data_IF_426928155647
#
_entry.id   IF_426928155647
#
_cell.length_a   1.000
_cell.length_b   1.000
_cell.length_c   1.000
_cell.angle_alpha   90.00
_cell.angle_beta   90.00
_cell.angle_gamma   90.00
#
_symmetry.space_group_name_H-M   'P 1'
#
loop_
_entity.id
_entity.type
_entity.pdbx_description
1 polymer ?
#
# COMPACT_ATOMS: atom_id res chain seq x y z
N UNK A 1 1.75 -9.06 4.08
CA UNK A 1 1.30 -9.83 5.04
C UNK A 1 0.21 -9.85 6.00
N UNK A 2 -0.73 -10.62 5.72
CA UNK A 2 -1.71 -9.92 7.07
C UNK A 2 -1.37 -9.38 8.43
N UNK A 3 -1.81 -8.34 8.75
CA UNK A 3 -0.91 -7.50 9.77
C UNK A 3 0.31 -7.07 9.51
N UNK A 4 0.72 -6.89 8.87
CA UNK A 4 1.90 -6.35 8.20
C UNK A 4 1.87 -4.76 8.11
N UNK A 5 2.71 -3.48 8.92
CA UNK A 5 2.69 -2.39 9.00
C UNK A 5 3.28 -1.88 7.46
N UNK A 6 2.72 -0.68 6.67
CA UNK A 6 2.40 0.09 5.91
C UNK A 6 2.73 1.22 5.99
N UNK A 7 3.35 2.24 5.00
CA UNK A 7 3.37 3.32 4.86
C UNK A 7 2.56 3.49 4.12
N UNK A 8 1.18 4.47 3.98
CA UNK A 8 0.59 4.88 3.19
C UNK A 8 0.76 6.68 2.57
N UNK A 9 0.64 6.99 1.60
CA UNK A 9 0.81 7.88 0.88
C UNK A 9 -0.38 8.57 -0.01
N UNK A 10 -1.43 9.45 0.39
CA UNK A 10 -2.35 9.77 -0.15
C UNK A 10 -1.62 10.82 -1.39
N UNK A 11 -1.71 10.86 -2.48
CA UNK A 11 -1.32 12.10 -3.52
C UNK A 11 -2.56 12.81 -3.68
N UNK A 12 -3.36 12.68 -3.39
CA UNK A 12 -4.80 13.41 -3.79
C UNK A 12 -5.05 14.43 -2.68
N UNK A 13 -4.24 14.56 -1.37
CA UNK A 13 -4.29 15.57 -0.41
C UNK A 13 -3.06 15.65 0.66
N UNK A 14 -1.46 15.12 0.29
CA UNK A 14 -0.21 15.00 0.77
C UNK A 14 -0.31 14.36 2.17
N UNK A 15 -1.67 13.62 2.87
CA UNK A 15 -1.48 13.05 4.33
C UNK A 15 -0.75 11.59 3.44
N UNK A 16 0.02 11.69 4.85
CA UNK A 16 0.41 10.43 5.01
C UNK A 16 0.58 9.69 6.73
N UNK A 17 0.20 8.79 6.42
CA UNK A 17 0.04 7.77 7.99
C UNK A 17 0.78 6.37 7.30
N UNK A 18 1.06 5.56 8.90
CA UNK A 18 0.98 4.15 9.36
C UNK A 18 0.04 3.34 9.30
N UNK A 19 -0.11 2.31 9.12
CA UNK A 19 -1.47 1.44 9.30
C UNK A 19 -0.52 -0.39 8.78
N UNK A 20 -1.66 -1.32 9.46
CA UNK A 20 -1.33 -2.27 9.08
C UNK A 20 -2.32 -2.80 7.95
N UNK A 21 -2.09 -3.61 7.45
CA UNK A 21 -2.51 -4.55 6.05
C UNK A 21 -3.67 -5.67 6.31
N UNK A 22 -4.88 -5.30 6.05
CA UNK A 22 -5.90 -6.51 6.41
C UNK A 22 -6.13 -7.19 4.84
N UNK A 23 -6.34 -8.34 5.09
CA UNK A 23 -6.76 -9.39 3.84
C UNK A 23 -7.89 -8.90 3.26
N UNK A 24 -8.00 -8.01 2.25
CA UNK A 24 -9.32 -8.36 1.19
C UNK A 24 -9.84 -9.04 0.21
N UNK A 25 -10.90 -9.16 -0.01
CA UNK A 25 -11.47 -10.07 -1.03
C UNK A 25 -10.70 -10.47 -2.67
N UNK A 26 -10.30 -11.36 -2.61
CA UNK A 26 -9.19 -11.81 -3.98
C UNK A 26 -10.18 -11.01 -5.23
N UNK A 27 -9.92 -10.45 -6.16
CA UNK A 27 -9.91 -10.20 -7.47
C UNK A 27 -11.08 -9.35 -7.24
N UNK A 28 -11.34 -8.06 -6.57
CA UNK A 28 -12.08 -7.20 -6.12
C UNK A 28 -11.82 -5.88 -6.54
N UNK A 29 -10.49 -5.91 -6.02
CA UNK A 29 -9.52 -4.79 -6.51
C UNK A 29 -9.65 -3.68 -5.22
N UNK A 30 -10.63 -4.40 -3.85
CA UNK A 30 -11.16 -3.14 -3.05
C UNK A 30 -9.70 -3.10 -2.05
N UNK A 31 -9.92 -1.54 -1.73
CA UNK A 31 -8.76 -0.90 -0.93
C UNK A 31 -10.13 0.07 0.20
N UNK A 32 -9.66 -0.20 1.01
CA UNK A 32 -10.39 0.18 1.77
C UNK A 32 -9.92 1.03 3.31
N UNK A 33 -9.88 2.51 3.64
CA UNK A 33 -9.25 2.84 4.79
C UNK A 33 -10.28 2.94 6.44
N UNK A 34 -10.14 1.96 7.24
CA UNK A 34 -10.85 1.99 7.96
C UNK A 34 -10.46 2.92 9.76
N UNK A 35 -11.41 2.31 10.91
CA UNK A 35 -10.78 2.88 11.98
C UNK A 35 -10.36 4.51 11.94
N UNK A 36 -9.69 5.09 12.68
CA UNK A 36 -9.30 6.36 12.86
C UNK A 36 -8.29 6.66 11.82
N UNK A 37 -8.10 6.28 10.68
CA UNK A 37 -7.39 6.59 9.24
C UNK A 37 -8.74 7.44 8.10
N UNK A 38 -9.80 6.92 8.72
CA UNK A 38 -10.57 7.36 7.47
C UNK A 38 -10.96 8.53 7.32
N UNK A 39 -10.50 9.59 8.21
CA UNK A 39 -10.14 10.67 7.46
C UNK A 39 -9.17 11.19 7.06
N UNK A 40 -7.96 10.43 6.68
CA UNK A 40 -6.99 10.61 5.95
C UNK A 40 -7.02 10.33 4.61
N UNK A 41 -8.48 9.31 3.98
CA UNK A 41 -7.73 9.30 2.58
C UNK A 41 -9.86 9.10 2.51
N UNK A 42 -10.29 9.57 0.98
CA UNK A 42 -11.93 9.59 0.59
C UNK A 42 -11.83 8.42 -0.38
N UNK A 43 -12.77 8.14 -0.53
CA UNK A 43 -13.42 7.28 -2.02
C UNK A 43 -12.72 7.93 -2.87
N UNK A 44 -12.30 7.23 -4.06
CA UNK A 44 -11.49 7.60 -5.44
C UNK A 44 -10.46 8.57 -5.33
N UNK A 45 -10.05 8.78 -4.32
CA UNK A 45 -8.40 9.24 -3.85
C UNK A 45 -7.30 8.33 -4.58
N UNK A 46 -6.14 8.75 -4.74
CA UNK A 46 -5.33 8.03 -5.08
C UNK A 46 -3.89 7.77 -4.07
N UNK A 47 -3.48 6.49 -3.48
CA UNK A 47 -2.57 6.37 -2.75
C UNK A 47 -1.66 5.55 -3.22
N UNK A 48 -0.32 5.88 -2.09
CA UNK A 48 0.74 4.88 -2.67
C UNK A 48 0.79 3.61 -1.40
N UNK A 49 1.12 2.88 -1.59
CA UNK A 49 1.05 2.16 -0.33
C UNK A 49 2.63 1.05 -0.49
N UNK A 50 3.42 1.35 1.08
CA UNK A 50 4.79 1.18 0.86
C UNK A 50 5.06 0.22 2.28
N UNK A 51 5.69 -0.95 1.43
CA UNK A 51 6.46 -1.74 3.03
C UNK A 51 7.73 -1.51 3.08
N UNK A 52 8.08 -1.30 4.06
CA UNK A 52 9.28 -1.77 4.47
C UNK A 52 10.08 -2.87 4.87
N UNK A 53 10.91 -3.49 4.59
CA UNK A 53 11.62 -4.88 5.21
C UNK A 53 13.62 -4.66 5.64
N UNK A 54 14.06 -5.23 6.85
CA UNK A 54 15.47 -5.45 6.62
C UNK A 54 15.90 -6.01 5.49
N UNK A 55 16.88 -5.87 5.26
CA UNK A 55 18.01 -6.56 4.26
C UNK A 55 18.83 -6.68 4.87
N UNK A 56 20.04 -7.90 4.31
CA UNK A 56 21.42 -7.57 5.26
C UNK A 56 22.14 -7.07 4.04
N UNK A 57 23.07 -6.28 4.65
CA UNK A 57 24.09 -5.72 3.51
C UNK A 57 24.27 -6.64 2.37
N UNK A 58 25.63 -8.24 2.35
CA UNK A 58 25.78 -8.71 1.38
C UNK A 58 24.68 -8.99 0.58
N UNK A 59 23.52 -8.73 0.94
CA UNK A 59 21.93 -8.80 0.27
C UNK A 59 21.77 -7.64 -0.23
N UNK A 60 21.67 -7.02 -0.36
CA UNK A 60 21.36 -5.55 -1.11
C UNK A 60 21.35 -5.01 -2.31
N UNK A 61 22.68 -5.61 -2.94
CA UNK A 61 22.83 -5.56 -4.26
C UNK A 61 22.12 -6.48 -5.36
N UNK A 62 21.89 -7.42 -4.90
CA UNK A 62 20.64 -8.32 -5.70
C UNK A 62 19.17 -8.30 -5.12
N UNK A 63 18.77 -7.46 -4.35
CA UNK A 63 17.18 -6.87 -3.71
C UNK A 63 16.53 -6.09 -4.42
N UNK A 64 16.03 -6.63 -5.52
CA UNK A 64 14.78 -6.52 -6.35
C UNK A 64 13.67 -5.84 -5.37
N UNK A 65 12.95 -4.84 -5.66
CA UNK A 65 12.08 -4.14 -5.06
C UNK A 65 10.83 -4.60 -5.59
N UNK A 66 9.52 -4.79 -5.13
CA UNK A 66 8.25 -5.81 -6.03
C UNK A 66 8.04 -3.86 -6.31
N UNK A 67 7.81 -3.64 -7.93
CA UNK A 67 6.57 -2.35 -7.67
C UNK A 67 5.60 -3.22 -8.14
N UNK A 68 4.35 -2.67 -8.07
CA UNK A 68 3.06 -3.17 -8.70
C UNK A 68 2.42 -1.96 -8.91
N UNK A 69 2.38 -2.36 -10.45
CA UNK A 69 1.48 -1.17 -11.27
C UNK A 69 -0.12 -1.26 -11.02
N UNK A 70 -1.01 -0.63 -10.60
CA UNK A 70 -2.67 -0.78 -10.77
C UNK A 70 -3.14 -0.12 -12.12
N UNK A 71 -4.39 -0.43 -12.53
CA UNK A 71 -5.50 0.64 -13.04
C UNK A 71 -6.53 1.16 -12.19
N UNK A 72 -7.25 1.61 -12.42
CA UNK A 72 -8.32 2.37 -12.07
C UNK A 72 -9.57 1.44 -11.60
N UNK A 73 -9.33 0.40 -11.26
CA UNK A 73 -10.51 -0.39 -10.84
C UNK A 73 -9.14 -1.65 -10.11
N UNK A 74 -7.93 -1.05 -9.38
CA UNK A 74 -6.63 -1.72 -8.60
C UNK A 74 -6.34 -3.24 -9.04
N UNK A 75 -6.66 -3.34 -10.29
CA UNK A 75 -6.64 -4.42 -11.16
C UNK A 75 -4.67 -4.23 -11.40
N UNK A 76 -3.99 -5.47 -11.69
CA UNK A 76 -2.45 -5.59 -11.41
C UNK A 76 -2.34 -5.20 -13.45
N UNK A 77 -1.33 -4.35 -13.32
CA UNK A 77 -1.28 -3.67 -15.26
C UNK A 77 0.38 -4.56 -15.02
N UNK A 78 1.45 -4.63 -14.20
CA UNK A 78 2.66 -5.07 -14.38
C UNK A 78 3.59 -5.24 -12.58
#
# INVERSE_FOLDING_TARGET
MDGERVSVINLSNDIRFETEVVKGIRGTGIIGINGDNVHYAKKDDTIIVLSYGHIPEENIKNHKTKIIFVNTYNMILE
#
